data_IF_409733950806
#
_entry.id   IF_409733950806
#
_cell.length_a   1.000
_cell.length_b   1.000
_cell.length_c   1.000
_cell.angle_alpha   90.00
_cell.angle_beta   90.00
_cell.angle_gamma   90.00
#
_symmetry.space_group_name_H-M   'P 1'
#
loop_
_entity.id
_entity.type
_entity.pdbx_description
1 polymer ?
#
# COMPACT_ATOMS: atom_id res chain seq x y z
N UNK A 1 -63.89 9.00 34.53
CA UNK A 1 -62.84 8.00 33.57
C UNK A 1 -62.27 9.09 32.19
N UNK A 2 -63.08 10.08 31.44
CA UNK A 2 -63.19 10.09 30.04
C UNK A 2 -61.75 11.67 30.64
N UNK A 3 -61.57 12.43 31.11
CA UNK A 3 -60.64 13.22 31.57
C UNK A 3 -59.44 12.65 31.90
N UNK A 4 -59.06 11.54 32.57
CA UNK A 4 -57.71 10.94 32.74
C UNK A 4 -57.11 10.57 31.13
N UNK A 5 -57.92 9.75 30.76
CA UNK A 5 -57.54 9.07 29.46
C UNK A 5 -56.92 10.45 28.73
N UNK A 6 -57.88 11.61 28.00
CA UNK A 6 -57.55 12.67 27.60
C UNK A 6 -56.08 13.33 27.80
N UNK A 7 -55.53 13.52 29.55
CA UNK A 7 -54.53 13.69 29.98
C UNK A 7 -53.84 13.02 29.43
N UNK A 8 -53.34 11.82 29.50
CA UNK A 8 -52.67 10.92 28.80
C UNK A 8 -52.21 11.12 27.61
N UNK A 9 -53.32 11.01 26.77
CA UNK A 9 -53.00 11.07 25.38
C UNK A 9 -52.47 12.54 24.87
N UNK A 10 -52.71 12.84 25.73
CA UNK A 10 -51.74 14.89 25.17
C UNK A 10 -50.49 14.47 25.47
N UNK A 11 -49.94 14.34 26.37
CA UNK A 11 -49.01 13.62 27.03
C UNK A 11 -48.05 12.62 26.21
N UNK A 12 -48.61 11.96 26.01
CA UNK A 12 -47.94 10.89 24.92
C UNK A 12 -47.89 11.37 23.18
N UNK A 13 -48.88 12.38 23.01
CA UNK A 13 -48.50 13.39 21.71
C UNK A 13 -47.27 13.84 22.03
N UNK A 14 -46.95 15.14 23.20
CA UNK A 14 -45.97 15.24 23.57
C UNK A 14 -45.05 14.84 23.42
N UNK A 15 -44.91 13.83 23.78
CA UNK A 15 -43.46 12.40 23.74
C UNK A 15 -43.04 12.76 22.76
N UNK A 16 -44.50 12.06 21.40
CA UNK A 16 -43.92 11.58 20.40
C UNK A 16 -43.36 12.84 19.60
N UNK A 17 -43.55 13.80 19.85
CA UNK A 17 -42.76 15.23 19.59
C UNK A 17 -41.73 15.32 19.55
N UNK A 18 -41.50 15.09 20.72
CA UNK A 18 -40.18 15.43 21.58
C UNK A 18 -39.43 13.78 20.90
N UNK A 19 -40.06 12.34 20.74
CA UNK A 19 -39.23 11.91 20.30
C UNK A 19 -38.92 11.81 18.46
N UNK A 20 -39.73 12.89 17.68
CA UNK A 20 -39.23 13.12 16.56
C UNK A 20 -38.62 13.85 15.96
N UNK A 21 -37.86 14.83 17.15
CA UNK A 21 -36.95 16.28 17.79
C UNK A 21 -35.79 15.67 17.54
N UNK A 22 -35.93 14.09 18.82
CA UNK A 22 -34.89 14.22 19.13
C UNK A 22 -34.24 13.16 17.89
N UNK A 23 -34.96 12.34 17.19
CA UNK A 23 -34.42 11.50 16.09
C UNK A 23 -34.43 12.56 14.81
N UNK A 24 -35.01 13.20 15.04
CA UNK A 24 -34.50 15.00 13.95
C UNK A 24 -33.21 15.64 13.88
N UNK A 25 -32.76 15.34 15.20
CA UNK A 25 -31.39 15.75 15.57
C UNK A 25 -30.59 14.56 15.22
N UNK A 26 -31.00 13.07 15.09
CA UNK A 26 -30.29 12.12 14.95
C UNK A 26 -30.24 11.45 13.63
N UNK A 27 -31.02 11.94 12.63
CA UNK A 27 -30.96 11.60 10.80
C UNK A 27 -29.64 11.77 10.38
N UNK A 28 -29.32 10.88 9.46
CA UNK A 28 -27.78 11.03 9.25
C UNK A 28 -27.34 12.31 8.70
N UNK A 29 -26.98 13.62 9.62
CA UNK A 29 -26.02 14.49 8.45
C UNK A 29 -25.58 13.89 7.39
N UNK A 30 -26.31 14.36 5.83
CA UNK A 30 -25.92 14.01 4.78
C UNK A 30 -23.88 13.69 4.93
N UNK A 31 -23.08 13.31 4.00
CA UNK A 31 -21.67 12.89 3.83
C UNK A 31 -21.28 14.68 3.89
N UNK A 32 -20.36 14.20 5.53
CA UNK A 32 -19.85 15.24 5.76
C UNK A 32 -19.02 16.61 5.15
N UNK A 33 -19.28 17.94 5.85
CA UNK A 33 -18.57 18.97 5.07
C UNK A 33 -16.98 18.86 4.83
N UNK A 34 -16.69 17.23 4.61
CA UNK A 34 -15.39 17.27 4.07
C UNK A 34 -15.19 17.52 2.95
N UNK A 35 -16.14 17.37 1.58
CA UNK A 35 -15.82 17.94 0.55
C UNK A 35 -15.13 19.18 0.44
N UNK A 36 -16.55 20.60 1.39
CA UNK A 36 -16.63 21.40 1.06
C UNK A 36 -15.06 22.47 1.75
N UNK A 37 -14.60 21.84 3.56
CA UNK A 37 -13.57 21.83 3.95
C UNK A 37 -12.15 21.46 3.21
N UNK A 38 -12.47 20.31 2.70
CA UNK A 38 -11.08 20.14 1.87
C UNK A 38 -10.97 20.66 0.20
N UNK A 39 -11.68 21.00 -0.07
CA UNK A 39 -11.90 21.82 -1.20
C UNK A 39 -11.21 23.14 -1.06
N UNK A 40 -11.65 23.78 0.29
CA UNK A 40 -11.53 25.32 0.65
C UNK A 40 -10.28 25.55 1.60
N UNK A 41 -9.81 24.10 2.21
CA UNK A 41 -8.49 23.97 2.85
C UNK A 41 -7.77 23.78 1.19
N UNK A 42 -7.54 23.12 0.00
CA UNK A 42 -6.85 22.94 -0.71
C UNK A 42 -6.97 24.45 -1.89
N UNK A 43 -7.70 25.17 -1.41
CA UNK A 43 -7.81 26.57 -1.88
C UNK A 43 -6.45 27.33 -1.28
N UNK A 44 -6.23 27.19 -0.34
CA UNK A 44 -5.41 27.76 0.64
C UNK A 44 -3.76 27.17 0.90
N UNK A 45 -3.77 26.30 0.06
CA UNK A 45 -2.33 25.64 0.24
C UNK A 45 -1.17 26.59 -0.75
N UNK A 46 -0.17 26.40 -0.54
CA UNK A 46 0.84 26.64 -1.59
C UNK A 46 1.61 25.86 -2.38
N UNK A 47 1.00 26.07 -3.99
CA UNK A 47 1.31 25.23 -4.83
C UNK A 47 2.46 24.44 -5.15
N UNK A 48 3.05 23.44 -5.07
CA UNK A 48 4.29 22.72 -5.40
C UNK A 48 4.67 22.32 -6.90
N UNK A 49 5.48 22.62 -7.49
CA UNK A 49 5.71 21.62 -8.94
C UNK A 49 6.08 20.81 -8.30
N UNK A 50 5.89 19.45 -9.35
CA UNK A 50 7.02 18.57 -9.09
C UNK A 50 7.53 18.08 -10.50
N UNK A 51 6.89 18.33 -11.10
CA UNK A 51 7.89 18.21 -12.81
C UNK A 51 8.60 18.36 -12.95
N UNK A 52 9.79 18.71 -11.96
CA UNK A 52 11.42 19.11 -12.47
C UNK A 52 11.96 17.69 -12.53
N UNK A 53 11.88 16.65 -13.21
CA UNK A 53 12.26 15.30 -13.26
C UNK A 53 13.88 15.88 -13.82
N UNK A 54 15.01 15.13 -13.00
CA UNK A 54 15.84 14.59 -13.42
C UNK A 54 16.16 13.10 -14.04
N UNK A 55 16.97 12.87 -14.72
CA UNK A 55 17.43 11.24 -14.84
C UNK A 55 18.52 11.01 -14.70
N UNK A 56 19.06 10.08 -13.73
CA UNK A 56 20.51 9.47 -13.89
C UNK A 56 20.23 7.95 -13.95
N UNK A 57 22.17 7.67 -14.77
CA UNK A 57 22.23 6.30 -14.78
C UNK A 57 22.76 5.30 -13.61
N UNK A 58 22.10 4.48 -13.11
CA UNK A 58 21.86 3.11 -12.23
C UNK A 58 22.53 2.23 -12.31
N UNK A 59 23.54 1.78 -13.55
CA UNK A 59 24.04 0.60 -13.68
C UNK A 59 24.52 0.02 -12.93
N UNK A 60 24.41 -0.92 -12.52
CA UNK A 60 24.77 -2.59 -11.44
C UNK A 60 24.48 -1.88 -10.29
N UNK A 61 23.01 -1.11 -10.02
CA UNK A 61 22.14 -1.17 -8.75
C UNK A 61 21.55 -2.31 -8.43
N UNK A 62 21.85 -2.73 -7.17
CA UNK A 62 20.97 -3.82 -6.69
C UNK A 62 20.17 -4.08 -5.74
N UNK A 63 20.17 -2.88 -4.96
CA UNK A 63 19.02 -2.44 -3.61
C UNK A 63 19.07 -0.66 -3.88
N UNK A 64 17.85 -0.55 -3.31
CA UNK A 64 17.22 0.92 -3.11
C UNK A 64 16.55 1.20 -1.67
N UNK A 65 17.11 2.04 -0.82
CA UNK A 65 17.20 2.69 0.50
C UNK A 65 16.71 3.82 0.53
N UNK A 66 15.51 3.92 1.10
CA UNK A 66 14.64 5.38 1.11
C UNK A 66 15.12 5.93 2.67
N UNK A 67 15.73 6.82 3.20
CA UNK A 67 15.21 7.48 4.80
C UNK A 67 15.35 8.68 4.62
N UNK A 68 14.52 9.48 5.82
CA UNK A 68 15.03 10.24 5.93
C UNK A 68 13.73 11.44 5.30
N UNK A 69 12.64 10.53 4.54
CA UNK A 69 11.94 11.36 3.90
C UNK A 69 10.89 12.01 4.44
N UNK A 70 10.06 13.06 4.12
CA UNK A 70 8.91 13.93 4.84
C UNK A 70 7.78 12.83 4.47
N UNK A 71 6.25 13.14 5.63
CA UNK A 71 5.24 12.31 5.50
C UNK A 71 4.28 12.75 4.10
N UNK A 72 4.23 12.53 3.11
CA UNK A 72 3.61 12.53 1.98
C UNK A 72 4.19 11.28 0.85
N UNK A 73 2.85 11.56 0.14
CA UNK A 73 2.72 9.96 -0.47
C UNK A 73 3.91 10.14 -1.69
N UNK A 74 4.42 8.74 -1.93
CA UNK A 74 5.33 8.56 -2.85
C UNK A 74 4.99 7.17 -3.75
N UNK A 75 4.91 7.45 -4.43
CA UNK A 75 5.03 6.25 -5.56
C UNK A 75 6.16 5.64 -6.14
N UNK A 76 6.85 4.70 -5.95
CA UNK A 76 7.67 4.32 -6.68
C UNK A 76 7.82 2.84 -7.94
N UNK A 77 7.54 3.02 -9.27
CA UNK A 77 7.94 2.12 -10.00
C UNK A 77 8.75 1.77 -10.57
N UNK A 78 8.81 0.18 -10.27
CA UNK A 78 9.72 0.10 -10.68
C UNK A 78 9.84 -1.47 -11.93
N UNK A 79 10.42 -1.05 -12.91
CA UNK A 79 10.94 -1.99 -14.45
C UNK A 79 12.42 -2.51 -14.16
N UNK A 80 12.22 -3.81 -14.96
CA UNK A 80 13.33 -4.40 -14.84
C UNK A 80 13.75 -4.93 -16.69
N UNK A 81 15.48 -4.92 -16.28
CA UNK A 81 15.90 -5.04 -17.70
C UNK A 81 17.20 -6.12 -17.96
N UNK A 82 17.33 -6.62 -19.39
CA UNK A 82 18.51 -7.39 -19.16
C UNK A 82 19.52 -6.39 -19.61
N UNK A 83 19.46 -5.29 -19.96
CA UNK A 83 20.56 -4.35 -20.90
C UNK A 83 20.89 -3.16 -19.78
N UNK A 84 22.25 -3.44 -19.41
CA UNK A 84 22.76 -2.43 -18.20
C UNK A 84 22.98 -0.67 -18.73
N UNK A 85 22.27 -0.48 -20.27
CA UNK A 85 22.46 0.97 -20.84
C UNK A 85 21.17 1.36 -20.68
N UNK A 86 20.33 0.69 -20.26
CA UNK A 86 18.82 1.08 -20.08
C UNK A 86 18.45 1.17 -18.41
N UNK A 87 19.15 1.23 -17.46
CA UNK A 87 19.23 0.88 -16.55
C UNK A 87 19.49 2.97 -15.83
N UNK A 88 18.02 3.02 -15.23
CA UNK A 88 18.24 4.83 -15.16
C UNK A 88 17.11 4.51 -13.95
N UNK A 89 17.23 6.04 -13.48
CA UNK A 89 16.05 6.45 -11.92
C UNK A 89 15.80 7.54 -12.64
N UNK A 90 14.48 8.25 -12.41
CA UNK A 90 13.94 9.38 -13.03
C UNK A 90 12.94 9.59 -11.60
N UNK A 91 13.37 10.98 -11.21
CA UNK A 91 12.76 11.45 -9.90
C UNK A 91 13.35 13.02 -9.98
N UNK A 92 12.07 13.93 -8.84
CA UNK A 92 11.93 15.10 -8.62
C UNK A 92 13.37 15.71 -7.98
N UNK A 93 14.16 16.06 -8.43
CA UNK A 93 15.29 16.01 -7.95
C UNK A 93 15.81 17.42 -6.92
N UNK A 94 14.51 18.32 -6.72
CA UNK A 94 14.28 19.30 -6.15
C UNK A 94 14.06 18.80 -4.58
N UNK A 95 13.11 17.95 -4.90
CA UNK A 95 12.30 17.58 -3.87
C UNK A 95 12.87 16.07 -2.90
N UNK A 96 13.45 15.40 -4.01
CA UNK A 96 14.38 14.11 -3.79
C UNK A 96 15.90 13.89 -4.12
N UNK A 97 16.83 13.82 -3.20
CA UNK A 97 17.79 13.56 -3.78
C UNK A 97 18.83 11.92 -3.41
N UNK A 98 19.09 11.67 -4.84
CA UNK A 98 19.06 10.25 -5.07
C UNK A 98 21.24 10.23 -4.92
N UNK A 99 21.52 8.99 -4.23
CA UNK A 99 22.72 8.82 -4.39
C UNK A 99 23.39 7.38 -4.65
N UNK A 100 24.54 7.07 -5.17
CA UNK A 100 24.68 5.97 -5.35
C UNK A 100 26.37 5.61 -4.51
N UNK A 101 25.86 4.66 -3.82
CA UNK A 101 27.29 3.75 -2.45
C UNK A 101 27.49 2.36 -3.40
N UNK A 102 28.37 2.02 -4.08
CA UNK A 102 28.65 0.64 -4.09
C UNK A 102 27.68 -0.10 -5.36
N UNK A 103 26.46 -0.72 -4.80
CA UNK A 103 25.40 -1.21 -5.67
C UNK A 103 23.99 -0.80 -5.16
N UNK A 104 24.10 -0.23 -3.83
CA UNK A 104 22.61 0.11 -3.40
C UNK A 104 23.26 2.08 -3.67
N UNK A 105 21.81 2.30 -4.20
CA UNK A 105 21.11 3.62 -4.19
C UNK A 105 20.52 4.09 -2.39
N UNK A 106 20.75 5.27 -2.59
CA UNK A 106 20.32 5.66 -1.21
C UNK A 106 19.48 6.82 -1.83
N UNK A 107 18.16 7.10 -1.41
CA UNK A 107 17.23 8.08 -1.37
C UNK A 107 16.56 9.09 -0.03
N UNK A 108 17.03 10.24 -0.12
CA UNK A 108 16.60 11.59 1.12
C UNK A 108 15.82 12.09 0.70
N UNK A 109 15.51 13.03 1.38
CA UNK A 109 14.59 14.59 0.68
C UNK A 109 15.83 15.02 0.44
N UNK A 110 15.67 16.59 -0.34
CA UNK A 110 16.23 17.59 0.06
C UNK A 110 15.44 18.42 1.20
N UNK A 111 16.31 19.34 1.17
CA UNK A 111 15.95 20.62 1.78
C UNK A 111 14.90 21.18 1.52
N UNK A 112 14.22 21.13 0.38
CA UNK A 112 13.02 21.49 -0.17
C UNK A 112 11.92 20.84 -0.15
N UNK A 113 12.16 19.29 0.15
CA UNK A 113 11.57 18.29 0.59
C UNK A 113 11.47 18.12 1.73
N UNK A 114 12.09 18.23 2.74
CA UNK A 114 12.42 18.30 3.88
C UNK A 114 10.78 18.82 4.34
N UNK A 115 10.62 19.82 4.04
CA UNK A 115 9.79 21.33 4.60
C UNK A 115 8.33 20.85 3.61
N UNK A 116 7.97 19.79 3.26
CA UNK A 116 7.03 19.25 2.63
C UNK A 116 6.09 19.03 3.47
N UNK A 117 4.30 19.29 2.83
CA UNK A 117 3.81 19.08 4.16
C UNK A 117 2.09 18.80 3.59
N UNK A 118 1.73 18.01 3.19
CA UNK A 118 0.22 17.80 2.83
C UNK A 118 -0.85 18.67 3.34
N UNK A 119 -0.58 18.68 4.29
CA UNK A 119 -1.84 19.91 4.91
C UNK A 119 -1.67 21.25 4.34
N UNK A 120 -0.32 21.80 4.27
CA UNK A 120 0.05 23.02 3.20
C UNK A 120 0.30 23.44 2.12
N UNK A 121 0.78 22.36 1.63
CA UNK A 121 1.26 22.03 0.10
C UNK A 121 0.18 21.74 -0.92
N UNK A 122 0.01 21.86 -1.65
CA UNK A 122 -0.52 21.19 -2.52
C UNK A 122 0.52 20.56 -3.89
N UNK A 123 0.88 19.62 -4.14
CA UNK A 123 1.90 19.03 -5.19
C UNK A 123 0.99 19.17 -6.53
N UNK A 124 1.90 19.87 -7.87
CA UNK A 124 1.07 19.82 -9.04
C UNK A 124 2.20 19.34 -9.86
N UNK A 125 1.03 17.80 -10.05
CA UNK A 125 2.32 17.31 -11.16
C UNK A 125 1.81 17.00 -12.71
N UNK A 126 1.94 16.46 -13.50
CA UNK A 126 1.11 16.41 -14.98
C UNK A 126 1.40 15.25 -14.84
N UNK A 127 0.21 14.24 -14.84
CA UNK A 127 0.15 12.77 -14.66
C UNK A 127 0.15 11.66 -16.40
N UNK A 128 1.01 11.18 -16.56
CA UNK A 128 1.29 10.38 -17.88
C UNK A 128 -0.36 9.62 -17.28
N UNK A 129 -0.85 8.91 -18.43
CA UNK A 129 -1.44 7.83 -18.59
C UNK A 129 -1.22 6.69 -17.56
N UNK A 130 0.30 6.27 -17.83
CA UNK A 130 0.96 5.45 -16.78
C UNK A 130 0.81 5.69 -15.38
N UNK A 131 1.05 6.66 -14.65
CA UNK A 131 0.96 7.52 -13.58
C UNK A 131 -0.66 7.43 -12.42
N UNK A 132 -1.61 7.91 -14.10
CA UNK A 132 -2.89 7.60 -13.53
C UNK A 132 -3.53 6.30 -13.01
N UNK A 133 -2.68 5.12 -13.71
CA UNK A 133 -3.10 3.94 -13.68
C UNK A 133 -2.29 2.75 -12.52
N UNK A 134 -1.13 3.88 -12.16
CA UNK A 134 -0.48 3.12 -10.84
C UNK A 134 -1.31 3.63 -9.82
N UNK A 135 -1.91 5.27 -9.47
CA UNK A 135 -2.92 5.83 -8.48
C UNK A 135 -4.29 5.08 -8.61
N UNK A 136 -4.85 4.74 -9.82
CA UNK A 136 -6.09 3.71 -9.82
C UNK A 136 -5.79 2.34 -9.27
N UNK A 137 -4.28 1.98 -8.90
CA UNK A 137 -4.25 1.05 -8.88
C UNK A 137 -4.31 -0.18 -10.07
N UNK A 138 -3.69 -1.41 -10.82
CA UNK A 138 -4.19 -1.89 -12.18
C UNK A 138 -5.69 -2.72 -11.50
N UNK A 139 -6.53 -2.49 -12.46
CA UNK A 139 -8.01 -2.88 -12.17
C UNK A 139 -7.37 -4.15 -12.93
N UNK A 140 -6.92 -5.83 -12.46
CA UNK A 140 -6.60 -6.56 -13.11
C UNK A 140 -8.18 -7.57 -12.93
N UNK A 141 -9.12 -7.03 -14.02
CA UNK A 141 -10.07 -7.63 -14.28
C UNK A 141 -10.89 -7.18 -15.44
N UNK A 142 -10.58 -8.17 -16.90
CA UNK A 142 -11.18 -8.02 -18.35
C UNK A 142 -10.11 -8.35 -19.46
N UNK A 143 -10.24 -9.33 -19.89
CA UNK A 143 -9.84 -9.49 -21.41
C UNK A 143 -10.24 -8.20 -22.51
N UNK A 144 -9.60 -7.23 -22.31
CA UNK A 144 -9.92 -6.08 -23.12
C UNK A 144 -8.64 -4.92 -22.95
N UNK A 145 -7.74 -4.99 -23.18
CA UNK A 145 -6.54 -3.96 -22.25
C UNK A 145 -6.79 -2.82 -23.74
N UNK A 146 -8.16 -2.23 -23.61
CA UNK A 146 -8.51 -0.80 -24.31
C UNK A 146 -8.24 -0.09 -22.98
N UNK A 147 -7.41 0.94 -23.62
CA UNK A 147 -6.88 2.06 -22.26
C UNK A 147 -7.93 2.99 -22.45
N UNK A 148 -9.02 2.27 -21.11
CA UNK A 148 -10.15 3.50 -20.63
C UNK A 148 -9.39 4.88 -20.16
N UNK A 149 -9.71 5.68 -21.62
CA UNK A 149 -9.45 7.46 -21.14
C UNK A 149 -9.88 7.74 -19.85
N UNK A 150 -9.07 7.40 -18.81
CA UNK A 150 -9.38 8.14 -17.49
C UNK A 150 -9.13 9.65 -17.75
N UNK A 151 -10.06 10.06 -16.99
CA UNK A 151 -10.37 11.25 -16.50
C UNK A 151 -9.61 11.86 -15.45
N UNK A 152 -9.11 13.31 -15.96
CA UNK A 152 -8.12 13.83 -15.72
C UNK A 152 -8.36 13.54 -14.09
N UNK A 153 -7.42 12.58 -13.72
CA UNK A 153 -7.03 12.77 -11.80
C UNK A 153 -6.50 13.36 -11.39
N UNK A 154 -6.76 14.21 -10.99
CA UNK A 154 -6.14 15.62 -9.70
C UNK A 154 -5.29 14.69 -8.44
N UNK A 155 -4.53 14.22 -8.41
CA UNK A 155 -3.65 13.48 -7.35
C UNK A 155 -2.84 14.38 -7.22
N UNK A 156 -2.55 15.64 -5.95
CA UNK A 156 -2.43 16.64 -5.30
C UNK A 156 -1.18 16.24 -4.31
N UNK A 157 -1.19 14.83 -3.96
CA UNK A 157 -0.20 14.92 -2.90
C UNK A 157 1.08 13.75 -2.65
N UNK A 158 1.34 13.24 -4.22
CA UNK A 158 1.76 12.33 -4.83
C UNK A 158 3.38 12.56 -5.10
N UNK A 159 4.41 11.79 -4.94
CA UNK A 159 5.35 11.97 -5.88
C UNK A 159 6.12 10.69 -6.46
N UNK A 160 6.45 11.02 -7.80
CA UNK A 160 6.16 9.58 -8.85
C UNK A 160 8.17 9.60 -8.80
N UNK A 161 8.82 8.26 -8.41
CA UNK A 161 10.16 7.58 -8.94
C UNK A 161 10.08 6.72 -9.65
N UNK A 162 10.51 6.72 -10.73
CA UNK A 162 10.63 5.56 -11.93
C UNK A 162 12.02 4.94 -12.31
N UNK A 163 11.72 3.62 -11.83
CA UNK A 163 13.10 2.86 -11.96
C UNK A 163 13.05 1.98 -12.77
N UNK A 164 14.44 2.00 -13.52
CA UNK A 164 14.62 0.30 -14.77
C UNK A 164 16.35 0.30 -13.66
N UNK A 165 15.60 -1.66 -13.40
CA UNK A 165 17.17 -1.79 -13.13
C UNK A 165 17.23 -3.51 -13.53
N UNK A 166 18.07 -3.70 -13.03
CA UNK A 166 18.77 -4.95 -14.05
C UNK A 166 18.30 -6.16 -13.26
N UNK A 167 17.58 -7.33 -13.72
CA UNK A 167 17.36 -8.71 -12.91
C UNK A 167 18.08 -9.33 -12.33
N UNK A 168 19.11 -8.49 -11.47
CA UNK A 168 20.10 -9.07 -10.52
C UNK A 168 19.57 -8.03 -9.27
N UNK A 169 18.72 -7.03 -9.02
CA UNK A 169 18.10 -6.67 -8.23
C UNK A 169 17.51 -7.18 -7.35
N UNK A 170 17.73 -6.96 -5.76
CA UNK A 170 17.69 -8.25 -5.01
C UNK A 170 17.00 -7.42 -3.48
N UNK A 171 17.20 -6.11 -3.63
CA UNK A 171 16.48 -5.23 -2.08
C UNK A 171 15.59 -4.42 -2.16
N UNK A 172 14.79 -3.83 -1.45
CA UNK A 172 13.96 -2.56 -0.97
C UNK A 172 14.11 -2.42 0.78
N UNK A 173 14.56 -1.07 0.84
CA UNK A 173 14.35 -0.60 2.43
C UNK A 173 13.48 0.68 2.39
N UNK A 174 12.88 1.04 2.86
CA UNK A 174 12.67 2.17 3.50
C UNK A 174 12.50 2.49 4.87
N UNK A 175 13.23 3.32 5.88
CA UNK A 175 13.38 3.74 6.93
C UNK A 175 11.78 5.01 7.13
N UNK A 176 11.00 5.58 6.15
CA UNK A 176 10.10 6.19 6.12
C UNK A 176 8.93 5.77 5.63
N UNK A 177 7.71 6.36 5.78
CA UNK A 177 6.57 6.13 5.75
C UNK A 177 5.86 6.69 4.57
N UNK A 178 4.67 6.16 3.92
CA UNK A 178 4.15 6.71 2.75
C UNK A 178 4.77 6.81 1.34
N UNK A 179 5.36 5.16 1.19
CA UNK A 179 5.58 4.24 0.22
C UNK A 179 4.88 3.87 -0.72
N UNK A 180 4.47 3.52 -1.68
CA UNK A 180 4.12 2.83 -2.94
C UNK A 180 5.11 2.23 -3.50
N UNK A 181 5.50 1.23 -3.44
CA UNK A 181 6.62 0.41 -4.30
C UNK A 181 5.61 -0.56 -5.38
N UNK A 182 5.61 -0.12 -6.52
CA UNK A 182 4.96 -1.21 -7.54
C UNK A 182 6.24 -1.66 -8.63
N UNK A 183 6.18 -2.93 -8.76
CA UNK A 183 7.10 -3.82 -9.58
C UNK A 183 6.32 -4.29 -10.66
N UNK A 184 7.04 -4.26 -11.99
CA UNK A 184 6.11 -4.12 -12.60
C UNK A 184 6.91 -5.79 -13.68
N UNK A 185 6.50 -6.61 -13.75
CA UNK A 185 6.53 -8.02 -14.69
C UNK A 185 8.12 -8.27 -13.74
N UNK A 186 8.15 -8.45 -12.14
CA UNK A 186 8.99 -8.60 -11.94
C UNK A 186 9.39 -9.82 -12.08
N UNK A 187 10.82 -10.90 -12.67
CA UNK A 187 11.09 -11.45 -13.07
C UNK A 187 12.88 -11.74 -12.05
N UNK A 188 12.75 -12.05 -10.94
CA UNK A 188 13.41 -12.09 -10.28
C UNK A 188 14.25 -13.21 -9.35
N UNK A 189 15.92 -13.65 -9.21
CA UNK A 189 16.05 -14.92 -8.68
C UNK A 189 15.46 -14.49 -6.75
N UNK A 190 15.74 -13.47 -6.29
CA UNK A 190 15.50 -13.19 -5.04
C UNK A 190 15.13 -11.73 -4.84
N UNK A 191 13.54 -11.39 -4.15
CA UNK A 191 13.40 -9.84 -3.85
C UNK A 191 13.62 -10.23 -1.81
N UNK A 192 14.20 -9.48 -1.43
CA UNK A 192 14.29 -8.75 0.12
C UNK A 192 13.52 -7.06 0.10
N UNK A 193 12.28 -7.43 1.03
CA UNK A 193 11.82 -6.23 1.45
C UNK A 193 11.45 -5.68 3.00
N UNK A 194 11.94 -4.30 2.58
CA UNK A 194 11.33 -3.94 4.33
C UNK A 194 11.33 -2.74 4.33
N UNK A 195 9.92 -2.27 4.99
CA UNK A 195 9.42 -0.83 5.19
C UNK A 195 9.00 -0.60 6.46
N UNK A 196 9.12 1.01 6.78
CA UNK A 196 8.34 1.43 7.77
C UNK A 196 6.61 1.35 7.39
N UNK A 197 6.09 1.40 8.67
CA UNK A 197 5.08 1.66 8.61
C UNK A 197 3.78 2.68 7.68
N UNK A 198 2.60 2.78 6.77
CA UNK A 198 2.00 3.29 5.96
C UNK A 198 2.52 3.07 4.61
N UNK A 199 3.50 1.83 4.63
CA UNK A 199 4.26 1.44 3.09
C UNK A 199 3.59 0.10 2.35
N UNK A 200 3.62 0.61 0.94
CA UNK A 200 3.19 -0.79 0.37
C UNK A 200 3.84 -1.15 -0.50
N UNK A 201 3.75 -2.37 -0.73
CA UNK A 201 4.34 -3.38 -1.93
C UNK A 201 3.13 -3.85 -2.98
N UNK A 202 3.44 -3.80 -4.29
CA UNK A 202 2.28 -4.33 -5.57
C UNK A 202 3.16 -4.88 -6.25
N UNK A 203 3.08 -6.20 -6.57
CA UNK A 203 3.42 -6.80 -7.87
C UNK A 203 2.30 -6.26 -9.24
N UNK A 204 2.80 -6.12 -10.11
CA UNK A 204 1.68 -6.34 -11.60
C UNK A 204 2.44 -6.64 -12.56
N UNK A 205 1.37 -7.36 -13.38
CA UNK A 205 2.04 -8.11 -14.51
C UNK A 205 1.93 -9.75 -14.36
N UNK A 206 2.87 -10.12 -15.28
CA UNK A 206 3.53 -11.44 -15.01
C UNK A 206 4.81 -11.50 -14.25
N UNK A 207 4.78 -11.88 -13.02
CA UNK A 207 5.31 -11.76 -12.18
C UNK A 207 5.95 -12.97 -11.89
N UNK A 208 7.23 -13.56 -11.36
CA UNK A 208 8.08 -14.67 -11.17
C UNK A 208 8.93 -14.13 -10.18
N UNK A 209 9.36 -15.15 -8.95
CA UNK A 209 10.13 -14.71 -7.83
C UNK A 209 10.65 -15.94 -7.55
N UNK A 210 11.99 -16.33 -7.34
CA UNK A 210 12.71 -17.68 -7.25
C UNK A 210 12.56 -17.21 -5.53
N UNK A 211 12.70 -16.57 -4.34
CA UNK A 211 12.55 -16.05 -2.98
C UNK A 211 12.03 -14.59 -2.74
N UNK A 212 11.26 -14.63 -1.80
CA UNK A 212 10.73 -13.52 -1.94
C UNK A 212 10.55 -13.69 -0.20
N UNK A 213 11.87 -12.45 0.51
CA UNK A 213 11.53 -12.19 2.14
C UNK A 213 11.10 -10.90 2.13
N UNK A 214 9.97 -10.81 2.89
CA UNK A 214 9.59 -9.54 3.99
C UNK A 214 9.78 -9.50 5.05
N UNK A 215 10.11 -8.27 5.92
CA UNK A 215 10.07 -8.24 7.39
C UNK A 215 9.52 -6.66 7.90
N UNK A 216 9.02 -6.55 8.90
CA UNK A 216 8.74 -5.24 9.26
C UNK A 216 7.59 -4.69 8.65
N UNK A 217 6.70 -5.33 8.11
CA UNK A 217 5.63 -4.13 6.83
C UNK A 217 4.47 -4.27 7.86
N UNK A 218 4.40 -2.82 8.47
CA UNK A 218 3.37 -2.26 9.43
C UNK A 218 1.89 -2.00 8.36
N UNK A 219 1.66 -2.54 6.83
CA UNK A 219 0.43 -2.18 6.22
C UNK A 219 0.32 -2.94 5.47
N UNK A 220 0.38 -3.53 4.17
CA UNK A 220 0.17 -3.71 3.32
C UNK A 220 1.09 -4.38 2.15
N UNK A 221 0.46 -5.36 1.80
CA UNK A 221 1.56 -6.18 0.63
C UNK A 221 0.53 -6.83 0.06
N UNK A 222 0.27 -6.51 -1.50
CA UNK A 222 -0.29 -7.17 -2.76
C UNK A 222 0.62 -8.19 -3.55
N UNK A 223 0.49 -9.40 -3.81
CA UNK A 223 0.80 -10.47 -4.38
C UNK A 223 0.42 -10.44 -5.57
N UNK A 224 -0.47 -9.89 -5.98
CA UNK A 224 -1.30 -9.79 -7.48
C UNK A 224 -1.30 -11.47 -8.14
N UNK A 225 -1.07 -11.79 -8.95
CA UNK A 225 -0.87 -12.78 -9.70
C UNK A 225 0.50 -13.27 -9.76
N UNK A 226 1.56 -13.10 -9.21
CA UNK A 226 3.08 -13.68 -8.48
C UNK A 226 3.18 -14.82 -8.69
N UNK A 227 4.09 -15.86 -9.37
CA UNK A 227 4.18 -17.17 -8.73
C UNK A 227 5.37 -16.67 -7.94
N UNK A 228 5.70 -17.05 -6.91
CA UNK A 228 6.90 -17.18 -5.77
C UNK A 228 7.60 -18.26 -5.47
N UNK A 229 8.35 -19.07 -5.53
CA UNK A 229 8.96 -20.51 -5.26
C UNK A 229 8.78 -20.73 -3.39
N UNK A 230 9.61 -19.80 -3.34
CA UNK A 230 9.91 -19.63 -1.58
C UNK A 230 9.63 -18.18 -1.02
N UNK A 231 8.49 -18.15 -0.02
CA UNK A 231 8.11 -16.92 0.16
C UNK A 231 8.67 -17.08 2.08
N UNK A 232 9.09 -16.15 2.50
CA UNK A 232 9.48 -15.77 4.20
C UNK A 232 8.82 -14.59 4.13
N UNK A 233 8.21 -15.11 5.50
CA UNK A 233 7.35 -13.26 6.32
C UNK A 233 7.72 -13.49 7.29
N UNK A 234 8.40 -12.60 8.12
CA UNK A 234 8.95 -12.56 9.35
C UNK A 234 7.77 -11.03 10.00
N UNK A 235 6.25 -11.56 10.43
CA UNK A 235 5.27 -11.22 11.08
C UNK A 235 5.66 -10.39 12.10
N UNK A 236 5.56 -8.85 12.22
CA UNK A 236 5.56 -8.11 13.21
C UNK A 236 4.17 -7.26 13.66
N UNK A 237 3.44 -7.70 14.06
CA UNK A 237 2.31 -6.90 14.52
C UNK A 237 1.16 -6.90 13.07
N UNK A 238 0.03 -6.55 12.94
CA UNK A 238 -0.34 -6.70 11.72
C UNK A 238 -0.12 -6.03 10.39
N UNK A 239 -0.31 -7.14 9.29
CA UNK A 239 0.33 -6.86 8.30
C UNK A 239 -1.12 -7.65 7.40
N UNK A 240 -1.46 -6.71 6.34
CA UNK A 240 -2.02 -6.79 5.41
C UNK A 240 -1.52 -7.82 3.92
N UNK A 241 -2.04 -8.50 3.34
CA UNK A 241 -1.19 -9.52 2.38
C UNK A 241 -2.56 -10.27 1.68
N UNK A 242 -2.29 -9.59 0.40
CA UNK A 242 -3.88 -9.54 -0.56
C UNK A 242 -2.71 -10.82 -1.58
N UNK A 243 -3.67 -12.13 -1.33
CA UNK A 243 -2.51 -13.21 -1.50
C UNK A 243 -4.08 -13.95 -2.51
N UNK A 244 -5.17 -12.93 -2.83
CA UNK A 244 -6.17 -13.85 -3.57
C UNK A 244 -5.90 -14.59 -4.98
N UNK A 245 -4.90 -14.22 -5.62
CA UNK A 245 -4.67 -14.32 -7.10
C UNK A 245 -2.94 -15.14 -7.07
N UNK A 246 -2.32 -15.15 -6.01
CA UNK A 246 -1.09 -15.35 -6.09
C UNK A 246 -1.04 -16.99 -6.21
N UNK A 247 0.53 -17.23 -6.18
CA UNK A 247 0.74 -19.11 -6.43
C UNK A 247 1.94 -18.81 -5.61
N UNK A 248 2.03 -18.98 -4.60
CA UNK A 248 3.27 -19.65 -3.51
C UNK A 248 3.59 -20.90 -3.71
N UNK A 249 4.61 -21.50 -3.84
CA UNK A 249 4.83 -22.81 -3.53
C UNK A 249 5.04 -23.79 -2.64
N UNK A 250 6.26 -22.60 -1.47
CA UNK A 250 6.17 -22.65 0.04
C UNK A 250 6.40 -21.41 0.70
N UNK A 251 5.43 -21.40 1.93
CA UNK A 251 5.74 -20.20 2.71
C UNK A 251 6.04 -20.40 3.95
N UNK A 252 7.30 -19.85 4.68
CA UNK A 252 7.57 -19.51 6.11
C UNK A 252 7.24 -18.66 6.74
N UNK A 253 6.52 -18.55 7.60
CA UNK A 253 5.82 -18.15 8.83
C UNK A 253 6.80 -17.83 9.80
N UNK A 254 7.56 -16.53 10.17
CA UNK A 254 7.85 -16.34 11.54
C UNK A 254 7.48 -15.18 12.38
N UNK A 255 8.15 -15.10 13.44
CA UNK A 255 7.90 -13.36 14.63
C UNK A 255 6.31 -13.56 15.21
N UNK A 256 5.80 -12.69 15.77
CA UNK A 256 5.05 -12.79 16.25
C UNK A 256 3.33 -11.54 15.76
N UNK A 257 2.24 -11.71 15.50
CA UNK A 257 1.28 -11.00 14.60
C UNK A 257 -0.13 -11.51 14.11
N UNK A 258 -0.52 -10.54 13.64
CA UNK A 258 -1.89 -11.21 12.75
C UNK A 258 -1.76 -10.86 11.53
N UNK A 259 -2.15 -11.68 10.42
CA UNK A 259 -2.69 -11.71 8.88
C UNK A 259 -4.41 -11.46 8.70
N UNK A 260 -5.07 -10.88 8.66
CA UNK A 260 -6.41 -10.50 8.92
C UNK A 260 -7.12 -11.01 8.04
N UNK A 261 -6.35 -10.59 6.69
CA UNK A 261 -6.39 -11.64 5.14
C UNK A 261 -5.37 -12.48 4.58
N UNK A 262 -5.84 -13.86 4.65
CA UNK A 262 -4.97 -14.77 4.39
C UNK A 262 -6.03 -15.65 3.31
N UNK A 263 -5.47 -16.05 2.03
CA UNK A 263 -5.61 -17.20 1.28
C UNK A 263 -4.93 -18.57 1.02
N UNK A 264 -5.59 -19.59 2.09
CA UNK A 264 -5.04 -20.59 1.99
C UNK A 264 -4.72 -21.44 0.54
N UNK A 265 -5.72 -21.11 -0.47
CA UNK A 265 -5.53 -21.64 -1.24
C UNK A 265 -4.10 -21.56 -2.21
N UNK A 266 -3.79 -20.30 -2.09
CA UNK A 266 -2.65 -19.20 -2.89
C UNK A 266 -1.23 -19.85 -2.31
N UNK A 267 -0.97 -21.20 -1.41
CA UNK A 267 0.04 -21.81 -0.66
C UNK A 267 0.32 -23.22 -0.66
N UNK A 268 0.95 -23.29 -1.77
CA UNK A 268 1.01 -25.20 -1.87
C UNK A 268 1.83 -25.69 -0.42
N UNK A 269 2.70 -25.17 0.16
CA UNK A 269 3.27 -25.26 1.57
C UNK A 269 2.95 -24.36 2.54
N UNK A 270 2.97 -24.34 3.25
CA UNK A 270 2.88 -23.70 4.78
C UNK A 270 3.53 -24.36 6.01
N UNK A 271 4.83 -23.56 6.30
CA UNK A 271 5.54 -23.78 7.72
C UNK A 271 4.96 -22.99 8.70
N UNK A 272 5.36 -22.93 9.70
CA UNK A 272 5.00 -22.25 10.91
C UNK A 272 6.23 -22.14 11.53
N UNK A 273 7.04 -20.97 12.33
CA UNK A 273 7.68 -20.99 13.54
C UNK A 273 7.54 -20.41 14.10
N UNK A 274 6.91 -20.28 15.58
CA UNK A 274 6.43 -19.53 16.11
C UNK A 274 7.23 -20.08 18.03
N UNK A 275 7.17 -18.77 18.47
CA UNK A 275 8.19 -19.20 20.02
C UNK A 275 7.41 -19.79 20.61
N UNK A 276 6.34 -19.19 20.68
CA UNK A 276 4.43 -19.71 21.57
C UNK A 276 3.52 -19.87 20.37
N UNK A 277 2.91 -21.24 20.40
CA UNK A 277 1.62 -21.24 19.58
C UNK A 277 0.55 -20.12 19.67
N UNK A 278 0.09 -19.97 18.67
CA UNK A 278 -0.54 -18.80 18.26
C UNK A 278 0.34 -17.25 18.63
N UNK A 279 1.68 -17.09 18.51
CA UNK A 279 2.12 -15.89 18.35
C UNK A 279 1.89 -15.04 16.76
N UNK A 280 1.30 -16.36 16.25
CA UNK A 280 1.06 -15.77 15.02
C UNK A 280 -1.01 -16.34 14.78
N UNK A 281 -1.32 -15.34 14.45
CA UNK A 281 -2.67 -15.67 13.91
C UNK A 281 -3.66 -15.41 12.26
N UNK A 282 -4.27 -15.50 12.22
CA UNK A 282 -5.01 -15.17 11.00
C UNK A 282 -6.78 -14.63 11.22
N UNK A 283 -7.18 -13.82 10.53
CA UNK A 283 -8.74 -13.65 9.98
C UNK A 283 -8.88 -12.92 11.21
N UNK A 284 -10.11 -12.27 11.18
CA UNK A 284 -10.53 -10.98 12.34
C UNK A 284 -10.89 -12.00 13.72
N UNK A 285 -11.23 -12.93 13.83
CA UNK A 285 -11.11 -14.11 14.70
C UNK A 285 -9.87 -14.49 15.62
N UNK A 286 -8.78 -14.05 14.73
CA UNK A 286 -7.11 -14.33 15.35
C UNK A 286 -7.30 -15.57 15.54
N UNK A 287 -7.46 -16.63 14.74
CA UNK A 287 -7.35 -17.85 14.67
C UNK A 287 -5.62 -18.36 14.46
N UNK A 288 -4.94 -18.90 15.90
CA UNK A 288 -3.43 -19.86 15.83
C UNK A 288 -3.00 -20.35 13.77
N UNK A 289 -2.17 -19.58 13.37
CA UNK A 289 -1.78 -20.05 11.93
C UNK A 289 -1.51 -21.67 11.87
N UNK A 290 -1.26 -21.95 12.96
CA UNK A 290 -0.75 -23.64 12.76
C UNK A 290 -2.52 -24.43 12.42
N UNK A 291 -3.47 -23.97 12.33
CA UNK A 291 -4.41 -24.79 12.17
C UNK A 291 -4.51 -24.64 10.72
N UNK A 292 -3.81 -24.20 9.82
CA UNK A 292 -4.13 -23.79 8.53
C UNK A 292 -2.77 -24.38 7.69
N UNK A 293 -1.59 -24.35 8.38
CA UNK A 293 -0.34 -25.15 8.12
C UNK A 293 -0.53 -26.51 8.56
N UNK A 294 -1.59 -27.09 8.69
CA UNK A 294 -1.39 -28.13 8.87
C UNK A 294 -2.01 -28.52 7.50
N UNK A 295 -1.02 -30.70 6.97
CA UNK A 295 -1.47 -31.21 5.30
C UNK A 295 -3.26 -31.63 6.20
N UNK A 296 -4.03 -30.91 5.72
CA UNK A 296 -5.29 -31.49 5.05
C UNK A 296 -5.54 -33.23 5.03
N UNK A 297 -5.55 -34.16 6.26
CA UNK A 297 -5.57 -35.30 6.50
C UNK A 297 -4.61 -36.20 7.15
N UNK A 298 -3.69 -35.82 8.04
CA UNK A 298 -3.56 -36.42 9.19
C UNK A 298 -4.45 -36.96 10.43
N UNK A 299 -5.34 -37.93 10.11
CA UNK A 299 -6.13 -38.68 11.32
C UNK A 299 -5.41 -38.69 12.61
N UNK A 300 -5.42 -37.83 13.98
CA UNK A 300 -4.90 -38.53 15.02
C UNK A 300 -5.63 -40.05 15.41
#
# INVERSE_FOLDING_TARGET
MKTKAYILGVIYLALLILGLVQIGINAPQGPPPYDYQMAEDEAKRVNVNVDNYTISRITGTKELWFRDMPDVSFVVAISFTDDPNKCCIKYPKDLVQITKNDDVLYGKATQDGEVLDTRKHRLIHTYTNFDKQLLAGWKTNGSDDRLIDMVEQEDTYTIFIYMTVMKDFCAIRTDSPGFCFYLIDAHLPSLYFTAYYNTFLRFYGETELGEFWTQWVNYKVDLGKAHIKNMRIDVDGETDYYDEECKVDTLLLTGKGNMPFFTRKSYKTIEVSEKKRGDITFGYDTEPMIKIAKPYGKKL
#
